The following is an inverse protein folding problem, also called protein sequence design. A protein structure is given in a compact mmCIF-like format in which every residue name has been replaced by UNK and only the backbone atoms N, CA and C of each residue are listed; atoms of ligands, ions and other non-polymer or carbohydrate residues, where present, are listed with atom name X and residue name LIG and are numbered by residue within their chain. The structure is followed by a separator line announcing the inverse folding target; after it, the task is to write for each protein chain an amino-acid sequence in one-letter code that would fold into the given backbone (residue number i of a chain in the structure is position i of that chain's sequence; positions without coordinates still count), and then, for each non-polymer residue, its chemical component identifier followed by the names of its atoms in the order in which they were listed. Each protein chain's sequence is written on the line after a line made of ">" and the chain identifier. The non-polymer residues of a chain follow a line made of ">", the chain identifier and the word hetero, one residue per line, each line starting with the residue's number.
data_IF_521298050493
#
_entry.id   IF_521298050493
#
_cell.length_a   1.000
_cell.length_b   1.000
_cell.length_c   1.000
_cell.angle_alpha   90.00
_cell.angle_beta   90.00
_cell.angle_gamma   90.00
#
_symmetry.space_group_name_H-M   'P 1'
#
loop_
_entity.id
_entity.type
_entity.pdbx_description
1 polymer ?
#
# COMPACT_ATOMS: atom_id res chain seq x y z
N UNK A 1 15.25 -6.77 17.93
CA UNK A 1 16.10 -5.48 16.89
C UNK A 1 17.38 -5.53 16.47
N UNK A 2 17.88 -6.09 15.51
CA UNK A 2 19.24 -5.87 15.96
C UNK A 2 19.99 -4.32 15.75
N UNK A 3 21.26 -3.88 16.46
CA UNK A 3 21.69 -2.73 16.63
C UNK A 3 22.57 -2.30 15.43
N UNK A 4 21.93 -1.49 14.57
CA UNK A 4 22.93 -1.53 13.20
C UNK A 4 23.90 0.28 13.37
N UNK A 5 24.73 0.52 13.48
CA UNK A 5 25.07 1.92 13.29
C UNK A 5 25.58 2.12 11.85
N UNK A 6 25.07 3.32 11.37
CA UNK A 6 25.31 3.99 10.29
C UNK A 6 25.20 5.35 10.29
N UNK A 7 25.98 6.07 9.28
CA UNK A 7 26.30 7.27 9.08
C UNK A 7 24.40 7.66 8.16
N UNK A 8 23.90 9.11 8.31
CA UNK A 8 22.19 9.28 8.01
C UNK A 8 22.34 10.73 7.80
N UNK A 9 22.19 11.26 6.77
CA UNK A 9 21.79 12.59 6.31
C UNK A 9 20.86 13.35 7.63
N UNK A 10 21.30 13.94 7.99
CA UNK A 10 20.07 14.37 9.55
C UNK A 10 19.51 15.31 8.96
N UNK A 11 19.47 16.14 7.68
CA UNK A 11 18.93 16.61 7.13
C UNK A 11 17.38 16.00 6.55
N UNK A 12 18.02 15.11 5.62
CA UNK A 12 17.04 14.37 4.88
C UNK A 12 16.10 13.75 6.14
N UNK A 13 16.94 13.20 7.59
CA UNK A 13 15.79 12.12 8.17
C UNK A 13 14.90 13.51 8.82
N UNK A 14 15.01 14.34 9.24
CA UNK A 14 14.46 15.16 10.03
C UNK A 14 13.45 15.31 8.93
N UNK A 15 13.37 16.00 7.53
CA UNK A 15 11.98 15.65 6.86
C UNK A 15 11.28 14.81 6.64
N UNK A 16 11.65 13.66 6.61
CA UNK A 16 11.41 12.50 6.53
C UNK A 16 10.81 12.31 7.98
N UNK A 17 11.25 12.64 9.16
CA UNK A 17 10.28 12.83 10.51
C UNK A 17 9.14 13.62 10.40
N UNK A 18 9.12 14.85 9.84
CA UNK A 18 8.01 15.45 9.29
C UNK A 18 7.07 14.96 8.62
N UNK A 19 7.22 14.18 7.65
CA UNK A 19 6.35 13.45 6.24
C UNK A 19 5.70 12.49 7.26
N UNK A 20 6.34 11.92 7.85
CA UNK A 20 5.71 10.60 8.73
C UNK A 20 5.42 10.40 10.08
N UNK A 21 5.01 11.73 10.22
CA UNK A 21 4.79 12.70 11.69
C UNK A 21 5.56 12.01 13.05
N UNK A 22 6.25 11.08 12.84
CA UNK A 22 7.87 10.49 13.46
C UNK A 22 8.51 11.71 14.82
N UNK A 23 8.69 11.44 16.09
CA UNK A 23 9.43 11.71 17.05
C UNK A 23 10.48 11.19 17.03
N UNK A 24 10.85 10.32 16.07
CA UNK A 24 12.64 9.50 16.70
C UNK A 24 13.00 8.77 15.59
N UNK A 25 14.57 8.90 15.26
CA UNK A 25 15.06 8.64 14.54
C UNK A 25 15.20 7.43 14.42
N UNK A 26 14.17 6.01 15.13
CA UNK A 26 14.27 4.61 14.58
C UNK A 26 13.29 4.47 14.06
N UNK A 27 11.72 5.09 14.23
CA UNK A 27 10.71 5.51 14.57
C UNK A 27 10.51 5.98 12.67
N UNK A 28 10.89 7.00 12.15
CA UNK A 28 11.36 7.87 10.67
C UNK A 28 12.28 6.27 10.18
N UNK A 29 13.15 5.71 10.34
CA UNK A 29 13.91 5.01 9.82
C UNK A 29 12.85 3.88 9.49
N UNK A 30 12.48 3.33 10.48
CA UNK A 30 11.58 2.46 9.94
C UNK A 30 9.99 2.50 9.22
N UNK A 31 9.80 3.72 9.31
CA UNK A 31 8.32 4.00 8.69
C UNK A 31 8.99 4.52 6.75
N UNK A 32 10.51 4.56 6.56
CA UNK A 32 10.62 5.10 5.54
C UNK A 32 11.02 3.83 4.56
N UNK A 33 11.34 3.01 5.64
CA UNK A 33 12.00 1.41 5.32
C UNK A 33 10.32 0.83 4.82
N UNK A 34 9.48 0.76 5.35
CA UNK A 34 7.76 0.39 5.32
C UNK A 34 7.30 1.19 4.05
N UNK A 35 7.20 1.94 3.90
CA UNK A 35 6.93 2.95 2.68
C UNK A 35 7.41 2.45 1.46
N UNK A 36 8.77 2.34 1.66
CA UNK A 36 9.70 1.89 0.31
C UNK A 36 8.77 0.33 -0.04
N UNK A 37 9.30 -0.55 1.03
CA UNK A 37 8.99 -1.78 0.35
C UNK A 37 7.37 -1.53 0.17
N UNK A 38 6.60 -0.88 0.91
CA UNK A 38 4.99 -0.94 0.33
C UNK A 38 4.62 -0.37 -0.76
N UNK A 39 5.78 0.30 -1.35
CA UNK A 39 5.55 1.41 -2.64
C UNK A 39 5.91 0.30 -3.49
N UNK A 40 7.06 -0.54 -3.55
CA UNK A 40 7.40 -1.39 -4.47
C UNK A 40 6.77 -2.57 -4.96
N UNK A 41 6.15 -3.40 -3.35
CA UNK A 41 5.07 -4.09 -3.56
C UNK A 41 3.48 -3.32 -4.15
N UNK A 42 3.10 -2.35 -4.13
CA UNK A 42 2.14 -2.23 -5.06
C UNK A 42 2.61 -1.80 -6.38
N UNK A 43 3.16 -1.64 -6.93
CA UNK A 43 4.16 -1.57 -8.11
C UNK A 43 4.20 -2.55 -9.20
N UNK A 44 4.60 -3.75 -7.97
CA UNK A 44 4.84 -4.92 -8.42
C UNK A 44 3.59 -5.48 -8.41
N UNK A 45 2.57 -5.03 -7.79
CA UNK A 45 1.04 -5.86 -8.40
C UNK A 45 0.19 -5.14 -9.18
N UNK A 46 0.59 -3.88 -9.45
CA UNK A 46 -0.09 -3.59 -10.34
C UNK A 46 0.58 -3.63 -11.86
N UNK A 47 2.43 -3.79 -11.85
CA UNK A 47 2.65 -4.41 -13.20
C UNK A 47 1.85 -6.11 -13.62
N UNK A 48 2.15 -6.67 -12.42
CA UNK A 48 1.19 -7.98 -12.50
C UNK A 48 -0.18 -8.25 -12.86
N UNK A 49 -0.83 -6.90 -12.80
CA UNK A 49 -2.63 -6.38 -13.27
C UNK A 49 -2.44 -6.34 -14.42
N UNK A 50 -1.49 -5.59 -14.67
CA UNK A 50 -1.57 -5.44 -16.23
C UNK A 50 -1.21 -6.73 -17.11
N UNK A 51 -0.27 -7.25 -16.57
CA UNK A 51 0.04 -8.42 -17.24
C UNK A 51 -1.35 -9.64 -17.31
N UNK A 52 -1.90 -9.13 -17.00
CA UNK A 52 -3.57 -10.45 -16.84
C UNK A 52 -3.58 -10.76 -15.90
N UNK A 53 -2.99 -10.38 -14.67
CA UNK A 53 -3.04 -11.38 -13.58
C UNK A 53 -4.33 -11.69 -12.60
N UNK A 54 -5.49 -11.65 -13.36
CA UNK A 54 -6.88 -11.77 -12.38
C UNK A 54 -7.92 -11.87 -13.93
N UNK A 55 -6.96 -13.10 -14.51
CA UNK A 55 -8.11 -13.51 -15.49
C UNK A 55 -9.71 -14.09 -15.40
N UNK A 56 -10.19 -14.14 -14.34
CA UNK A 56 -11.04 -15.10 -13.72
C UNK A 56 -11.91 -13.45 -13.46
N UNK A 57 -11.77 -12.13 -12.90
CA UNK A 57 -11.94 -11.08 -12.73
C UNK A 57 -12.08 -9.90 -13.62
N UNK A 58 -11.64 -10.29 -14.91
CA UNK A 58 -12.01 -9.58 -15.80
C UNK A 58 -13.19 -9.32 -16.96
N UNK A 59 -13.56 -10.59 -16.90
CA UNK A 59 -15.08 -10.65 -17.60
C UNK A 59 -16.06 -9.92 -17.62
N UNK A 60 -17.10 -9.74 -18.25
CA UNK A 60 -18.26 -8.97 -18.09
C UNK A 60 -18.79 -9.07 -16.76
N UNK A 61 -20.02 -8.07 -15.75
CA UNK A 61 -20.28 -8.04 -14.65
C UNK A 61 -21.74 -8.91 -15.08
N UNK A 62 -21.77 -9.75 -14.73
CA UNK A 62 -22.82 -10.58 -14.64
C UNK A 62 -24.33 -9.88 -13.85
N UNK A 63 -24.78 -8.64 -14.12
CA UNK A 63 -26.27 -7.90 -13.36
C UNK A 63 -27.09 -9.38 -13.41
N UNK A 64 -27.02 -10.11 -11.74
CA UNK A 64 -28.30 -11.01 -11.79
C UNK A 64 -29.57 -10.01 -12.27
N UNK A 65 -30.09 -10.27 -13.67
CA UNK A 65 -31.50 -9.44 -13.94
C UNK A 65 -32.45 -10.12 -12.80
N UNK A 66 -32.63 -9.04 -11.25
CA UNK A 66 -33.69 -9.45 -10.18
C UNK A 66 -34.31 -10.54 -10.58
N UNK A 67 -34.24 -11.57 -10.00
CA UNK A 67 -35.31 -12.68 -9.77
C UNK A 67 -35.80 -12.09 -8.50
N UNK A 68 -36.67 -11.27 -7.66
CA UNK A 68 -37.25 -11.06 -6.97
C UNK A 68 -36.65 -10.76 -5.29
N UNK A 69 -35.97 -9.71 -5.38
CA UNK A 69 -35.82 -9.39 -3.87
C UNK A 69 -36.99 -8.59 -3.15
N UNK A 70 -36.95 -9.31 -1.98
CA UNK A 70 -38.48 -9.12 -1.05
C UNK A 70 -37.82 -7.84 -0.46
N UNK A 71 -36.25 -7.56 -0.55
CA UNK A 71 -35.75 -6.00 0.62
C UNK A 71 -36.31 -4.48 -0.33
N UNK A 72 -36.89 -4.93 -1.03
CA UNK A 72 -36.84 -3.42 -2.12
C UNK A 72 -38.24 -2.19 -1.74
N UNK A 73 -38.85 -2.89 -0.68
CA UNK A 73 -39.94 -2.21 0.12
C UNK A 73 -39.79 -1.58 1.47
N UNK A 74 -39.20 -0.47 1.55
CA UNK A 74 -39.55 -0.07 3.11
C UNK A 74 -39.46 1.82 2.78
#
# INVERSE_FOLDING_TARGET
>A
MARTVIDVDDEMLAEAAAIFGTTTKVATVNAALEDAIKRRKRAAFLGWLAEGGLPDLTGPVETSKTVDDPHQAA
#
